data_IF_844786662720
#
_entry.id   IF_844786662720
#
_cell.length_a   1.000
_cell.length_b   1.000
_cell.length_c   1.000
_cell.angle_alpha   90.00
_cell.angle_beta   90.00
_cell.angle_gamma   90.00
#
_symmetry.space_group_name_H-M   'P 1'
#
loop_
_entity.id
_entity.type
_entity.pdbx_description
1 polymer ?
#
# COMPACT_ATOMS: atom_id res chain seq x y z
N UNK A 1 -28.09 -40.58 -6.41
CA UNK A 1 -26.90 -40.35 -6.93
C UNK A 1 -25.54 -39.75 -6.21
N UNK A 2 -24.42 -41.03 -5.68
CA UNK A 2 -23.69 -40.40 -5.02
C UNK A 2 -22.55 -39.12 -5.74
N UNK A 3 -22.48 -38.39 -5.34
CA UNK A 3 -21.08 -37.67 -5.54
C UNK A 3 -19.93 -38.33 -5.46
N UNK A 4 -19.34 -38.08 -7.33
CA UNK A 4 -18.34 -39.20 -7.34
C UNK A 4 -17.18 -38.32 -6.11
N UNK A 5 -16.26 -39.39 -5.13
CA UNK A 5 -15.14 -39.40 -4.50
C UNK A 5 -14.56 -38.32 -4.93
N UNK A 6 -13.99 -37.80 -5.60
CA UNK A 6 -13.02 -37.21 -6.69
C UNK A 6 -13.32 -35.26 -6.45
N UNK A 7 -14.88 -35.72 -6.62
CA UNK A 7 -15.51 -34.32 -6.37
C UNK A 7 -15.47 -33.41 -4.96
N UNK A 8 -15.86 -34.64 -4.30
CA UNK A 8 -15.73 -34.19 -2.72
C UNK A 8 -14.36 -34.06 -2.24
N UNK A 9 -13.23 -34.74 -2.79
CA UNK A 9 -11.88 -34.54 -2.81
C UNK A 9 -11.40 -33.19 -3.24
N UNK A 10 -11.35 -32.67 -4.11
CA UNK A 10 -11.54 -31.89 -5.05
C UNK A 10 -11.67 -30.45 -4.27
N UNK A 11 -13.35 -30.12 -3.52
CA UNK A 11 -14.12 -29.66 -2.84
C UNK A 11 -13.27 -29.18 -1.57
N UNK A 12 -12.45 -30.40 -0.98
CA UNK A 12 -11.73 -30.39 0.36
C UNK A 12 -10.57 -29.89 0.08
N UNK A 13 -10.04 -30.06 -0.59
CA UNK A 13 -8.38 -29.74 -0.82
C UNK A 13 -8.43 -28.34 -1.43
N UNK A 14 -9.57 -27.44 -1.75
CA UNK A 14 -9.56 -26.46 -2.16
C UNK A 14 -9.93 -25.35 -1.09
N UNK A 15 -10.71 -26.02 0.25
CA UNK A 15 -11.19 -25.25 1.12
C UNK A 15 -9.42 -25.27 2.31
N UNK A 16 -8.79 -26.57 2.31
CA UNK A 16 -7.92 -26.46 3.08
C UNK A 16 -7.16 -25.03 2.52
N UNK A 17 -6.53 -25.08 0.91
CA UNK A 17 -5.89 -23.97 0.53
C UNK A 17 -6.28 -22.62 0.52
N UNK A 18 -7.21 -21.91 0.63
CA UNK A 18 -8.11 -21.54 1.11
C UNK A 18 -7.73 -20.43 2.39
N UNK A 19 -8.19 -21.80 3.61
CA UNK A 19 -7.42 -21.73 4.66
C UNK A 19 -6.01 -21.32 5.37
N UNK A 20 -5.26 -22.39 4.43
CA UNK A 20 -4.06 -21.98 4.44
C UNK A 20 -3.52 -20.58 3.96
N UNK A 21 -3.60 -20.17 2.79
CA UNK A 21 -3.48 -18.82 2.29
C UNK A 21 -3.90 -17.60 3.51
N UNK A 22 -5.13 -17.65 3.99
CA UNK A 22 -5.54 -17.01 4.96
C UNK A 22 -5.16 -16.80 6.25
N UNK A 23 -4.59 -17.92 6.84
CA UNK A 23 -3.26 -18.00 7.83
C UNK A 23 -2.27 -17.34 7.33
N UNK A 24 -1.88 -17.57 6.37
CA UNK A 24 -0.49 -16.55 5.36
C UNK A 24 -0.95 -15.24 5.66
N UNK A 25 -1.93 -14.93 5.58
CA UNK A 25 -2.38 -13.20 4.81
C UNK A 25 -2.63 -12.71 6.87
N UNK A 26 -2.86 -13.37 7.63
CA UNK A 26 -3.22 -13.11 8.78
C UNK A 26 -1.48 -12.27 9.14
N UNK A 27 -0.71 -13.14 8.78
CA UNK A 27 0.98 -12.48 9.56
C UNK A 27 1.18 -11.33 8.69
N UNK A 28 0.63 -10.76 7.39
CA UNK A 28 1.00 -9.52 7.14
C UNK A 28 -0.14 -8.47 7.28
N UNK A 29 -0.91 -8.44 8.58
CA UNK A 29 -1.87 -8.08 9.09
C UNK A 29 -1.30 -6.29 9.51
N UNK A 30 -1.54 -5.16 9.39
CA UNK A 30 -0.91 -4.12 10.10
C UNK A 30 -1.35 -4.16 11.91
N UNK A 31 -0.87 -4.13 12.33
CA UNK A 31 -0.74 -3.77 14.00
C UNK A 31 -2.06 -2.80 14.46
N UNK A 32 -1.93 -1.59 13.36
CA UNK A 32 -2.68 -0.56 13.76
C UNK A 32 -3.97 0.07 13.21
N UNK A 33 -4.04 -0.53 11.50
CA UNK A 33 -5.26 -0.54 10.79
C UNK A 33 -6.05 -1.91 10.92
N UNK A 34 -5.37 -2.69 11.31
CA UNK A 34 -6.20 -4.36 11.37
C UNK A 34 -6.15 -4.89 10.13
N UNK A 35 -6.02 -3.99 9.03
CA UNK A 35 -5.66 -4.56 7.51
C UNK A 35 -4.58 -5.42 7.00
N UNK A 36 -4.97 -6.07 5.94
CA UNK A 36 -3.71 -6.68 5.75
C UNK A 36 -2.46 -5.84 4.49
N UNK A 37 -1.65 -5.67 4.88
CA UNK A 37 -0.93 -4.47 4.60
C UNK A 37 -0.53 -4.60 3.27
N UNK A 38 -0.35 -3.23 2.16
CA UNK A 38 -0.24 -3.39 0.81
C UNK A 38 1.23 -2.78 0.81
N UNK A 39 2.26 -3.13 -0.29
CA UNK A 39 3.35 -2.82 -0.85
C UNK A 39 3.22 -1.23 0.11
N UNK A 40 3.75 -0.41 0.09
CA UNK A 40 5.60 -1.10 0.61
C UNK A 40 5.48 -1.33 2.24
N UNK A 41 5.92 -2.48 2.59
CA UNK A 41 6.26 -2.98 3.77
C UNK A 41 7.11 -2.54 5.01
N UNK A 42 6.85 -1.83 5.71
CA UNK A 42 7.94 -1.36 6.68
C UNK A 42 8.09 -2.12 7.74
N UNK A 43 9.39 -2.31 8.24
CA UNK A 43 9.68 -2.74 9.58
C UNK A 43 10.27 -2.57 10.72
N UNK A 44 10.26 -2.62 11.88
CA UNK A 44 11.11 -2.05 12.92
C UNK A 44 12.52 -3.00 13.05
N UNK A 45 13.51 -2.64 13.86
CA UNK A 45 15.19 -3.48 13.89
C UNK A 45 14.73 -4.45 14.30
N UNK A 46 13.11 -5.51 15.15
CA UNK A 46 13.02 -6.53 15.60
C UNK A 46 12.18 -7.53 14.77
N UNK A 47 11.96 -6.37 13.30
CA UNK A 47 11.18 -7.50 11.96
C UNK A 47 9.75 -7.08 12.33
N UNK A 48 9.08 -6.75 13.15
CA UNK A 48 7.24 -6.29 13.24
C UNK A 48 7.21 -5.28 12.35
N UNK A 49 6.25 -5.87 11.21
CA UNK A 49 5.54 -5.22 10.54
C UNK A 49 5.03 -4.17 10.57
N UNK A 50 4.67 -3.55 9.86
CA UNK A 50 3.48 -1.68 9.57
C UNK A 50 3.44 -1.40 8.41
N UNK A 51 2.14 -0.83 8.18
CA UNK A 51 1.84 -0.54 6.59
C UNK A 51 3.05 1.40 6.51
N UNK A 52 2.68 1.66 5.37
CA UNK A 52 3.48 2.76 5.25
C UNK A 52 2.39 4.34 5.40
N UNK A 53 1.15 3.69 5.65
CA UNK A 53 -0.04 5.19 5.85
C UNK A 53 -0.03 4.95 7.56
N UNK A 54 0.36 3.82 8.01
CA UNK A 54 0.45 4.11 9.77
C UNK A 54 2.01 4.83 10.38
N UNK A 55 2.72 3.93 9.50
CA UNK A 55 4.32 4.68 9.73
C UNK A 55 4.25 6.13 9.22
N UNK A 56 3.41 6.77 8.58
CA UNK A 56 3.75 8.20 7.91
C UNK A 56 2.75 8.47 9.35
N UNK A 57 1.60 8.55 10.17
CA UNK A 57 0.87 8.55 10.84
C UNK A 57 1.89 8.72 12.41
N UNK A 58 2.56 7.86 12.42
CA UNK A 58 3.82 7.75 13.75
C UNK A 58 4.46 8.98 13.74
N UNK A 59 5.58 9.01 12.27
CA UNK A 59 6.12 9.72 11.82
C UNK A 59 6.00 11.44 11.86
N UNK A 60 4.20 11.46 11.72
CA UNK A 60 3.50 13.02 12.01
C UNK A 60 3.03 13.49 13.59
N UNK A 61 2.80 12.34 13.91
CA UNK A 61 2.21 12.66 15.59
C UNK A 61 2.83 13.32 16.79
N UNK A 62 2.41 13.95 17.53
CA UNK A 62 2.86 14.19 18.64
C UNK A 62 3.22 13.48 19.67
N UNK A 63 3.20 12.06 19.53
CA UNK A 63 3.99 11.47 20.49
C UNK A 63 5.93 11.52 20.10
N UNK A 64 6.20 12.01 21.01
CA UNK A 64 7.75 12.41 21.14
C UNK A 64 9.02 11.45 20.75
N UNK A 65 8.26 10.13 20.11
CA UNK A 65 9.21 8.99 19.66
C UNK A 65 8.32 7.82 18.77
N UNK A 66 8.98 8.10 18.16
CA UNK A 66 8.71 6.87 16.40
C UNK A 66 9.05 5.84 17.25
N UNK A 67 8.01 5.39 18.19
CA UNK A 67 8.39 3.76 18.77
C UNK A 67 7.15 2.27 17.80
N UNK A 68 7.95 1.55 17.67
CA UNK A 68 7.08 0.24 16.98
C UNK A 68 5.35 -0.07 18.35
N UNK A 69 4.44 -0.21 17.24
CA UNK A 69 3.29 -0.40 18.42
C UNK A 69 3.48 -1.87 18.92
N UNK A 70 4.08 -2.77 18.31
CA UNK A 70 4.16 -4.09 18.85
C UNK A 70 5.03 -4.38 20.28
N UNK A 71 6.36 -3.94 19.71
CA UNK A 71 7.57 -4.08 21.03
C UNK A 71 7.83 -2.72 21.37
N UNK A 72 7.98 -1.64 20.96
CA UNK A 72 8.20 -0.40 21.59
C UNK A 72 9.48 0.58 21.01
N UNK A 73 10.54 -0.39 20.58
CA UNK A 73 11.61 -0.23 20.18
C UNK A 73 11.40 0.89 19.17
N UNK A 74 12.55 2.27 19.48
CA UNK A 74 12.21 3.43 18.51
C UNK A 74 12.61 2.88 17.03
N UNK A 75 11.82 3.41 16.33
CA UNK A 75 12.40 3.53 14.96
C UNK A 75 13.79 4.31 14.71
N UNK A 76 14.79 3.96 14.15
CA UNK A 76 15.90 4.59 14.05
C UNK A 76 16.32 4.54 12.75
N UNK A 77 16.64 6.36 12.69
CA UNK A 77 16.45 6.73 11.29
C UNK A 77 15.65 6.61 9.92
N UNK A 78 16.22 6.14 8.90
CA UNK A 78 15.48 6.15 7.86
C UNK A 78 14.36 4.87 7.81
N UNK A 79 13.32 4.86 7.50
CA UNK A 79 12.60 3.58 7.32
C UNK A 79 12.47 2.18 6.61
N UNK A 80 13.26 1.53 7.54
CA UNK A 80 13.19 0.42 6.54
C UNK A 80 12.26 -0.43 6.44
N UNK A 81 12.05 -0.69 4.61
CA UNK A 81 11.07 -1.92 4.10
C UNK A 81 11.39 -2.87 3.60
N UNK A 82 10.32 -4.14 4.03
CA UNK A 82 11.35 -5.30 3.93
C UNK A 82 10.46 -5.89 2.68
N UNK A 83 11.32 -5.82 1.82
CA UNK A 83 11.42 -6.05 0.22
C UNK A 83 11.07 -7.61 -0.07
N UNK A 84 11.17 -8.47 1.04
CA UNK A 84 10.68 -9.77 1.21
C UNK A 84 9.22 -9.95 1.13
N UNK A 85 8.90 -9.46 2.27
CA UNK A 85 7.36 -9.26 2.94
C UNK A 85 6.56 -8.85 2.02
N UNK A 86 7.16 -7.39 0.89
CA UNK A 86 6.31 -6.91 -0.13
C UNK A 86 6.12 -7.95 -1.63
N UNK A 87 7.41 -9.09 -1.66
CA UNK A 87 6.80 -9.89 -2.71
C UNK A 87 6.10 -11.14 -2.11
N UNK A 88 5.82 -11.34 -0.99
CA UNK A 88 5.07 -12.51 -0.55
C UNK A 88 3.86 -12.16 -0.30
N UNK A 89 3.07 -10.92 -0.10
CA UNK A 89 2.25 -10.21 -0.14
C UNK A 89 1.58 -9.53 -1.69
N UNK A 90 2.39 -9.30 -2.62
CA UNK A 90 2.48 -9.47 -3.87
C UNK A 90 1.95 -11.26 -4.70
N UNK A 91 2.14 -11.84 -4.34
CA UNK A 91 2.02 -13.58 -4.35
C UNK A 91 0.68 -13.67 -3.98
N UNK A 92 0.72 -13.93 -2.74
CA UNK A 92 -0.76 -14.13 -1.79
C UNK A 92 -2.13 -13.36 -1.86
N UNK A 93 -1.65 -11.81 -2.40
CA UNK A 93 -2.98 -11.00 -2.87
C UNK A 93 -2.44 -10.52 -3.58
N UNK A 94 -3.17 -11.03 -4.88
CA UNK A 94 -2.64 -10.44 -6.39
C UNK A 94 -4.10 -9.67 -6.86
N UNK A 95 -5.07 -9.22 -6.31
CA UNK A 95 -6.22 -8.35 -6.32
C UNK A 95 -5.74 -6.86 -5.66
N UNK A 96 -4.75 -7.15 -4.53
CA UNK A 96 -4.65 -5.33 -4.14
C UNK A 96 -3.39 -5.03 -5.30
N UNK A 97 -2.57 -6.03 -6.22
CA UNK A 97 -2.09 -5.18 -7.11
C UNK A 97 -2.65 -3.73 -7.52
N UNK A 98 -4.08 -3.78 -7.82
CA UNK A 98 -4.53 -3.10 -8.73
C UNK A 98 -4.33 -1.30 -8.00
N UNK A 99 -4.57 -1.49 -6.57
CA UNK A 99 -4.67 0.32 -6.13
C UNK A 99 -3.32 1.20 -6.29
N UNK A 100 -2.42 0.05 -6.30
CA UNK A 100 -1.13 0.96 -7.38
C UNK A 100 -0.96 1.80 -8.63
N UNK A 101 -2.13 1.56 -9.58
CA UNK A 101 -2.80 1.99 -10.88
C UNK A 101 -3.85 3.07 -10.62
N UNK A 102 -4.17 3.08 -9.64
CA UNK A 102 -5.14 3.85 -9.72
C UNK A 102 -4.79 5.46 -8.64
N UNK A 103 -3.69 5.71 -9.11
CA UNK A 103 -3.04 6.92 -8.52
C UNK A 103 -2.60 7.70 -10.02
N UNK A 104 -3.44 7.08 -11.37
CA UNK A 104 -3.62 7.64 -12.36
C UNK A 104 -4.49 8.26 -12.82
N UNK A 105 -4.44 9.50 -13.23
CA UNK A 105 -5.41 10.74 -13.70
C UNK A 105 -6.42 9.82 -14.66
N UNK A 106 -7.68 9.96 -14.69
CA UNK A 106 -8.84 9.80 -15.85
C UNK A 106 -8.39 11.07 -17.35
N UNK A 107 -8.54 10.19 -17.91
CA UNK A 107 -8.10 10.93 -19.49
C UNK A 107 -9.32 11.16 -19.90
N UNK A 108 -9.74 12.27 -19.90
CA UNK A 108 -11.44 12.30 -20.67
C UNK A 108 -11.26 13.11 -22.21
N UNK A 109 -10.90 12.81 -23.35
CA UNK A 109 -11.10 13.43 -24.68
C UNK A 109 -12.15 13.67 -24.86
N UNK A 110 -12.35 14.87 -25.23
CA UNK A 110 -13.62 16.16 -25.66
C UNK A 110 -13.03 17.09 -26.55
N UNK A 111 -13.18 16.02 -27.81
CA UNK A 111 -12.86 17.66 -29.20
C UNK A 111 -11.54 17.60 -29.34
N UNK A 112 -10.97 16.58 -29.64
CA UNK A 112 -9.47 16.90 -30.28
C UNK A 112 -7.87 17.20 -29.51
N UNK A 113 -8.51 17.27 -28.28
CA UNK A 113 -7.50 17.74 -27.34
C UNK A 113 -6.80 16.89 -26.22
N UNK A 114 -5.94 15.82 -25.77
CA UNK A 114 -5.68 15.35 -24.70
C UNK A 114 -4.85 16.38 -23.10
N UNK A 115 -5.96 16.37 -22.22
CA UNK A 115 -5.71 16.95 -21.08
C UNK A 115 -5.36 16.33 -20.13
N UNK A 116 -4.16 16.78 -19.25
CA UNK A 116 -3.90 15.91 -17.86
C UNK A 116 -4.52 16.70 -16.98
N UNK A 117 -5.30 16.17 -15.87
CA UNK A 117 -5.53 16.52 -14.77
C UNK A 117 -4.93 16.16 -13.70
N UNK A 118 -4.40 16.41 -13.18
CA UNK A 118 -3.55 16.28 -11.77
C UNK A 118 -4.53 16.35 -10.32
N UNK A 119 -5.25 15.43 -10.03
CA UNK A 119 -5.75 15.76 -8.28
C UNK A 119 -5.15 15.98 -7.55
N UNK A 120 -5.08 17.70 -7.13
CA UNK A 120 -3.54 17.36 -6.30
C UNK A 120 -4.32 16.54 -4.63
N UNK A 121 -3.31 16.48 -3.81
CA UNK A 121 -3.15 16.42 -2.72
C UNK A 121 -2.72 17.40 -1.87
N UNK A 122 -2.89 18.67 -1.19
CA UNK A 122 -2.37 19.28 0.11
C UNK A 122 -1.20 19.97 -0.18
N UNK A 123 -0.73 21.13 -0.37
CA UNK A 123 0.21 22.17 0.30
C UNK A 123 0.13 23.38 -0.24
N UNK A 124 0.12 24.12 0.14
CA UNK A 124 0.18 25.47 0.37
C UNK A 124 0.21 26.40 -1.08
N UNK A 125 -0.10 27.01 -1.92
CA UNK A 125 0.34 28.01 -3.18
C UNK A 125 -1.12 28.56 -3.83
N UNK A 126 -1.56 29.57 -3.41
CA UNK A 126 -2.56 30.41 -3.93
C UNK A 126 -2.20 30.78 -5.91
N UNK A 127 -2.63 29.74 -6.23
CA UNK A 127 -2.79 30.39 -8.39
C UNK A 127 -3.84 29.90 -8.28
N UNK A 128 -4.30 30.76 -9.05
CA UNK A 128 -5.69 30.40 -9.80
C UNK A 128 -6.01 29.72 -10.74
N UNK A 129 -6.90 28.99 -11.46
CA UNK A 129 -7.14 28.52 -12.97
C UNK A 129 -6.50 29.47 -13.82
N UNK A 130 -5.84 29.10 -15.05
CA UNK A 130 -5.63 30.68 -15.95
C UNK A 130 -4.05 31.20 -15.86
N UNK A 131 -3.41 30.84 -14.87
CA UNK A 131 -2.30 31.44 -14.71
C UNK A 131 -0.92 31.05 -15.53
N UNK A 132 -0.59 31.59 -16.62
CA UNK A 132 0.43 30.49 -17.38
C UNK A 132 1.75 31.28 -16.40
N UNK A 133 2.53 30.75 -16.24
CA UNK A 133 4.11 30.12 -15.50
C UNK A 133 4.82 30.30 -16.17
N UNK A 134 5.76 31.26 -16.80
CA UNK A 134 6.78 30.76 -17.27
C UNK A 134 8.12 29.94 -17.07
N UNK A 135 8.70 28.61 -17.51
CA UNK A 135 9.97 28.41 -17.12
C UNK A 135 11.17 29.03 -16.57
N UNK A 136 11.55 28.83 -15.60
CA UNK A 136 12.93 29.84 -15.64
C UNK A 136 13.89 29.35 -16.43
N UNK A 137 14.30 30.96 -17.24
CA UNK A 137 15.07 30.97 -18.12
C UNK A 137 16.69 30.34 -17.44
N UNK A 138 17.40 29.65 -17.58
CA UNK A 138 18.67 28.73 -17.03
C UNK A 138 19.48 29.76 -17.62
N UNK A 139 19.72 31.15 -17.08
CA UNK A 139 21.05 32.06 -17.50
C UNK A 139 22.42 31.66 -17.03
N UNK A 140 23.93 31.00 -17.39
CA UNK A 140 24.88 30.26 -17.00
C UNK A 140 26.05 32.03 -16.34
#
# INVERSE_FOLDING_TARGET
GSRPWRAWMGSAKRRRQEEDREAELEEFTCPVCTEVITPPVFQCVNGHLICGGCLDAIDRGSQSQRVCPVCRVEYQGARVRNLQADRLIERLCPEKKRARRLGDGQLTSLGGSTVWHLNQAVGGGAYRKGDVVESPRFDA
#
